data_IF_506199448273
#
_entry.id   IF_506199448273
#
_cell.length_a   1.000
_cell.length_b   1.000
_cell.length_c   1.000
_cell.angle_alpha   90.00
_cell.angle_beta   90.00
_cell.angle_gamma   90.00
#
_symmetry.space_group_name_H-M   'P 1'
#
loop_
_entity.id
_entity.type
_entity.pdbx_description
1 polymer ?
#
# COMPACT_ATOMS: atom_id res chain seq x y z
N UNK A 1 12.79 6.00 -9.19
CA UNK A 1 13.24 7.39 -8.62
C UNK A 1 15.03 7.42 -7.97
N UNK A 2 15.71 8.21 -8.02
CA UNK A 2 16.73 8.37 -7.46
C UNK A 2 16.52 8.16 -5.83
N UNK A 3 17.41 7.42 -5.00
CA UNK A 3 17.46 7.88 -3.59
C UNK A 3 17.15 9.45 -3.33
N UNK A 4 18.22 10.18 -3.92
CA UNK A 4 18.15 11.96 -3.60
C UNK A 4 16.51 12.13 -3.82
N UNK A 5 15.91 12.12 -4.67
CA UNK A 5 14.22 12.92 -5.30
C UNK A 5 14.14 11.90 -4.52
N UNK A 6 13.94 10.82 -3.51
CA UNK A 6 12.78 10.33 -2.44
C UNK A 6 13.04 11.30 -1.36
N UNK A 7 14.10 11.15 -1.20
CA UNK A 7 14.76 11.87 -0.04
C UNK A 7 13.85 13.07 0.01
N UNK A 8 14.30 14.05 -0.99
CA UNK A 8 13.55 15.52 -1.36
C UNK A 8 12.43 15.28 -0.96
N UNK A 9 11.75 14.55 -1.57
CA UNK A 9 10.32 14.53 -1.20
C UNK A 9 9.46 14.18 -0.30
N UNK A 10 10.48 13.57 0.88
CA UNK A 10 9.90 13.29 1.78
C UNK A 10 10.34 14.10 3.35
N UNK A 11 11.46 15.19 2.73
CA UNK A 11 11.66 16.62 3.53
C UNK A 11 10.98 16.86 3.69
N UNK A 12 9.54 17.50 2.23
CA UNK A 12 8.69 17.92 2.27
C UNK A 12 7.44 17.76 3.44
N UNK A 13 7.60 16.41 4.41
CA UNK A 13 6.87 16.37 5.56
C UNK A 13 5.45 15.77 4.70
N UNK A 14 5.02 14.68 3.40
CA UNK A 14 3.88 14.93 2.96
C UNK A 14 2.95 14.32 3.84
N UNK A 15 1.80 14.45 3.56
CA UNK A 15 0.81 13.79 4.33
C UNK A 15 0.42 12.52 4.18
N UNK A 16 1.09 11.80 3.02
CA UNK A 16 0.65 10.55 2.68
C UNK A 16 1.53 10.16 1.32
N UNK A 17 1.71 9.22 0.74
CA UNK A 17 2.91 8.32 -0.24
C UNK A 17 1.93 7.48 -0.80
N UNK A 18 2.01 7.32 -2.12
CA UNK A 18 1.37 6.53 -3.42
C UNK A 18 2.79 5.02 -3.63
N UNK A 19 1.71 4.45 -3.35
CA UNK A 19 2.16 2.86 -3.49
C UNK A 19 3.73 2.62 -3.16
N UNK A 20 4.72 3.40 -2.68
CA UNK A 20 5.64 2.87 -2.02
C UNK A 20 6.41 1.53 -2.16
N UNK A 21 6.53 0.76 -3.47
CA UNK A 21 6.93 -0.45 -3.60
C UNK A 21 8.48 -0.23 -3.83
N UNK A 22 9.29 0.54 -3.61
CA UNK A 22 11.01 0.99 -3.58
C UNK A 22 11.49 1.84 -2.94
N UNK A 23 10.84 1.62 -1.53
CA UNK A 23 12.01 2.68 -0.10
C UNK A 23 13.13 1.84 -0.58
N UNK A 24 14.17 2.84 -0.24
CA UNK A 24 15.45 2.45 -0.01
C UNK A 24 15.00 2.14 1.62
N UNK A 25 15.96 1.30 2.87
CA UNK A 25 15.73 0.92 3.92
C UNK A 25 15.93 2.64 4.39
N UNK A 26 16.61 3.95 4.36
CA UNK A 26 16.75 4.71 4.81
C UNK A 26 15.24 5.79 4.79
N UNK A 27 14.41 5.59 3.75
CA UNK A 27 13.35 6.29 2.97
C UNK A 27 12.19 5.30 3.91
N UNK A 28 12.32 3.98 3.98
CA UNK A 28 11.45 3.59 5.27
C UNK A 28 11.60 3.81 6.15
N UNK A 29 12.25 3.74 7.05
CA UNK A 29 12.42 4.51 8.18
C UNK A 29 11.77 5.75 8.64
N UNK A 30 12.20 6.82 7.91
CA UNK A 30 11.24 8.11 7.60
C UNK A 30 9.91 7.73 7.72
N UNK A 31 9.56 7.07 6.73
CA UNK A 31 7.82 6.98 6.50
C UNK A 31 7.17 6.09 7.54
N UNK A 32 8.52 5.14 8.11
CA UNK A 32 7.55 4.43 9.65
C UNK A 32 7.71 5.63 10.77
N UNK A 33 8.86 5.98 10.86
CA UNK A 33 8.95 7.20 12.11
C UNK A 33 7.93 8.38 12.63
N UNK A 34 7.75 8.82 10.88
CA UNK A 34 6.33 10.02 10.68
C UNK A 34 5.42 9.07 10.33
N UNK A 35 5.10 8.23 10.33
CA UNK A 35 3.82 7.71 10.32
C UNK A 35 2.72 8.01 9.11
N UNK A 36 3.83 7.75 8.05
CA UNK A 36 3.48 8.62 6.91
C UNK A 36 2.34 7.58 5.97
N UNK A 37 1.59 7.67 5.77
CA UNK A 37 0.15 6.74 5.95
C UNK A 37 0.68 6.54 4.01
N UNK A 38 0.57 5.12 3.36
CA UNK A 38 0.79 4.48 2.49
C UNK A 38 -0.61 4.34 1.48
N UNK A 39 -0.67 5.00 0.35
CA UNK A 39 -1.52 4.16 -0.28
C UNK A 39 -1.59 3.13 -1.54
N UNK A 40 -2.31 2.07 -1.09
CA UNK A 40 -1.92 1.05 -1.48
C UNK A 40 -2.44 0.52 -2.91
N UNK A 41 -1.74 0.37 -4.00
CA UNK A 41 -2.76 -0.19 -5.13
C UNK A 41 -2.18 -1.60 -5.93
N UNK A 42 -3.17 -2.81 -5.48
CA UNK A 42 -2.73 -3.87 -5.60
C UNK A 42 -2.31 -4.18 -7.16
N UNK A 43 -3.41 -3.99 -8.17
CA UNK A 43 -4.07 -4.69 -9.03
C UNK A 43 -2.61 -3.53 -10.43
N UNK A 44 -2.76 -1.82 -9.83
CA UNK A 44 -2.14 -1.44 -10.37
C UNK A 44 -0.23 -2.17 -10.43
N UNK A 45 0.11 -2.06 -8.99
CA UNK A 45 1.60 -2.88 -8.84
C UNK A 45 1.97 -4.27 -8.94
N UNK A 46 0.95 -4.74 -9.55
CA UNK A 46 0.69 -6.28 -10.10
C UNK A 46 1.26 -6.29 -11.86
N UNK A 47 0.22 -5.53 -12.18
CA UNK A 47 0.24 -5.55 -13.85
C UNK A 47 1.38 -4.46 -13.86
N UNK A 48 1.74 -3.22 -13.71
CA UNK A 48 3.05 -2.51 -13.58
C UNK A 48 4.31 -3.21 -13.19
N UNK A 49 4.04 -4.15 -12.75
CA UNK A 49 5.12 -5.01 -12.02
C UNK A 49 6.28 -4.33 -11.27
N UNK A 50 5.62 -3.31 -10.78
CA UNK A 50 6.16 -2.95 -9.33
C UNK A 50 6.22 -3.97 -8.18
N UNK A 51 5.15 -4.40 -8.21
CA UNK A 51 5.53 -6.38 -7.10
C UNK A 51 5.52 -7.26 -8.30
N UNK A 52 6.55 -8.27 -7.93
CA UNK A 52 6.53 -9.61 -8.44
C UNK A 52 5.10 -10.82 -8.78
N UNK A 53 4.46 -10.46 -7.06
CA UNK A 53 3.42 -11.36 -6.81
C UNK A 53 2.36 -10.75 -5.56
N UNK A 54 1.26 -11.23 -5.96
CA UNK A 54 0.62 -10.38 -4.83
C UNK A 54 1.17 -10.88 -3.08
N UNK A 55 2.06 -12.01 -2.95
CA UNK A 55 2.13 -12.51 -1.96
C UNK A 55 3.63 -11.63 -1.52
N UNK A 56 4.50 -10.75 -2.12
CA UNK A 56 5.30 -10.39 -1.77
C UNK A 56 5.03 -8.71 -1.48
N UNK A 57 3.55 -8.66 -1.61
CA UNK A 57 3.00 -6.75 -1.48
C UNK A 57 3.93 -6.67 -0.15
N UNK A 58 3.76 -5.59 0.26
CA UNK A 58 4.35 -4.99 1.46
C UNK A 58 3.04 -5.23 2.69
N UNK A 59 1.94 -4.93 2.25
CA UNK A 59 1.10 -5.11 3.02
C UNK A 59 0.90 -5.88 4.58
N UNK A 60 1.41 -7.22 4.22
CA UNK A 60 1.77 -8.00 6.10
C UNK A 60 2.33 -7.31 6.70
N UNK A 61 3.91 -6.82 5.78
CA UNK A 61 4.26 -5.92 7.02
C UNK A 61 4.04 -4.62 7.36
N UNK A 62 3.21 -3.79 6.99
CA UNK A 62 2.67 -2.43 7.35
C UNK A 62 1.48 -3.58 8.41
N UNK A 63 0.67 -3.94 7.95
CA UNK A 63 0.04 -4.71 9.16
C UNK A 63 0.38 -5.30 10.98
N UNK A 64 1.92 -6.03 10.21
CA UNK A 64 2.63 -6.87 11.61
C UNK A 64 3.01 -5.28 12.35
N UNK A 65 3.32 -3.85 11.74
CA UNK A 65 3.76 -2.97 12.48
C UNK A 65 2.81 -1.80 12.51
N UNK A 66 1.31 -2.36 12.30
CA UNK A 66 0.46 -1.07 12.67
C UNK A 66 0.66 0.36 11.67
N UNK A 67 1.06 0.11 10.97
CA UNK A 67 1.88 1.27 10.25
C UNK A 67 0.26 1.59 9.19
N UNK A 68 0.21 3.05 8.99
CA UNK A 68 -1.13 3.65 8.30
C UNK A 68 -0.91 3.31 6.92
N UNK A 69 -2.27 2.80 6.26
CA UNK A 69 -2.17 2.67 4.65
C UNK A 69 -4.28 2.60 4.25
N UNK A 70 -4.09 2.75 3.69
CA UNK A 70 -5.25 2.68 2.46
C UNK A 70 -5.44 2.23 1.34
N UNK A 71 -6.12 1.19 1.18
CA UNK A 71 -6.03 0.35 -0.44
C UNK A 71 -7.16 1.39 -1.54
N UNK A 72 -6.50 1.13 -2.48
CA UNK A 72 -7.02 2.83 -3.42
C UNK A 72 -6.89 1.97 -5.10
N UNK A 73 -8.06 2.34 -5.48
CA UNK A 73 -7.75 1.69 -7.36
C UNK A 73 -6.83 1.69 -8.20
N UNK A 74 -5.56 2.94 -8.04
CA UNK A 74 -4.90 3.46 -8.90
C UNK A 74 -6.01 4.11 -9.67
N UNK A 75 -6.05 3.76 -11.17
CA UNK A 75 -6.77 4.05 -12.08
C UNK A 75 -7.83 2.82 -12.92
N UNK A 76 -9.01 3.14 -12.33
CA UNK A 76 -9.93 2.22 -12.57
C UNK A 76 -10.02 1.85 -13.76
N UNK A 77 -10.12 2.45 -15.03
CA UNK A 77 -10.24 2.32 -16.54
C UNK A 77 -8.58 1.61 -17.36
N UNK A 78 -7.71 1.96 -17.00
CA UNK A 78 -6.54 1.18 -17.45
C UNK A 78 -6.53 -0.13 -16.69
N UNK A 79 -7.02 -0.34 -15.51
CA UNK A 79 -6.74 -1.51 -14.69
C UNK A 79 -7.58 -2.45 -14.66
N UNK A 80 -8.84 -2.00 -15.53
CA UNK A 80 -10.43 -2.74 -15.15
C UNK A 80 -10.52 -3.23 -13.87
N UNK A 81 -10.25 -2.39 -13.15
CA UNK A 81 -10.80 -2.71 -11.75
C UNK A 81 -12.02 -1.72 -11.00
N UNK A 82 -12.08 -2.75 -9.62
CA UNK A 82 -12.91 -1.13 -8.70
C UNK A 82 -12.35 -1.65 -7.07
N UNK A 83 -12.33 -0.88 -6.32
CA UNK A 83 -12.34 -0.75 -4.83
C UNK A 83 -12.83 -2.32 -4.38
N UNK A 84 -13.69 -2.87 -4.63
CA UNK A 84 -14.53 -3.67 -4.20
C UNK A 84 -13.41 -5.19 -4.51
N UNK A 85 -12.77 -5.11 -6.02
CA UNK A 85 -12.00 -5.80 -6.56
C UNK A 85 -10.71 -5.69 -5.78
N UNK A 86 -10.30 -4.68 -5.25
CA UNK A 86 -9.22 -4.61 -4.63
C UNK A 86 -8.82 -4.84 -2.93
N UNK A 87 -10.05 -5.07 -2.32
CA UNK A 87 -10.28 -5.57 -1.17
C UNK A 87 -10.67 -7.06 -1.21
N UNK A 88 -11.53 -7.73 -2.25
CA UNK A 88 -11.62 -9.31 -2.77
C UNK A 88 -10.29 -9.73 -2.99
N UNK A 89 -8.94 -9.20 -3.23
CA UNK A 89 -7.71 -9.69 -3.38
C UNK A 89 -7.07 -9.35 -2.17
N UNK A 90 -7.57 -9.14 -1.64
CA UNK A 90 -6.81 -9.10 -0.01
C UNK A 90 -7.50 -10.16 0.73
N UNK A 91 -8.43 -10.34 0.24
CA UNK A 91 -9.16 -11.68 1.14
C UNK A 91 -9.17 -13.18 0.37
N UNK A 92 -9.15 -13.13 -1.15
CA UNK A 92 -9.00 -14.21 -1.89
C UNK A 92 -8.09 -14.94 -1.26
N UNK A 93 -7.51 -16.33 -1.54
CA UNK A 93 -6.65 -17.46 -1.23
C UNK A 93 -5.65 -17.28 -2.10
N UNK A 94 -4.37 -17.82 -1.49
CA UNK A 94 -2.85 -17.60 -2.26
C UNK A 94 -3.84 -19.32 -3.38
N UNK A 95 -3.23 -19.24 -4.50
CA UNK A 95 -2.14 -17.84 -5.06
C UNK A 95 -2.84 -16.52 -5.66
N UNK A 96 -3.83 -16.66 -5.86
CA UNK A 96 -4.77 -15.08 -6.00
C UNK A 96 -4.61 -14.38 -5.33
N UNK A 97 -4.79 -13.99 -3.75
CA UNK A 97 -4.59 -13.31 -3.27
C UNK A 97 -4.17 -13.28 -1.53
N UNK A 98 -3.99 -12.49 -0.94
CA UNK A 98 -3.69 -12.32 0.99
C UNK A 98 -3.80 -13.32 1.36
N UNK A 99 -5.43 -13.85 1.26
CA UNK A 99 -6.11 -14.67 2.44
C UNK A 99 -6.38 -14.03 3.63
N UNK A 100 -6.25 -12.97 3.63
CA UNK A 100 -6.87 -11.76 5.08
C UNK A 100 -7.94 -12.23 5.39
N UNK A 101 -8.42 -12.08 6.73
CA UNK A 101 -9.11 -12.53 7.31
C UNK A 101 -10.52 -11.42 7.15
N UNK A 102 -11.32 -11.42 7.80
CA UNK A 102 -12.27 -10.15 7.95
C UNK A 102 -11.99 -9.26 9.00
N UNK A 103 -11.22 -9.78 10.01
CA UNK A 103 -11.50 -8.90 11.13
C UNK A 103 -9.92 -8.03 10.15
N UNK A 104 -8.50 -8.41 9.63
CA UNK A 104 -7.47 -7.69 9.31
C UNK A 104 -8.63 -6.48 8.26
N UNK A 105 -9.45 -7.11 7.32
CA UNK A 105 -9.98 -6.54 6.44
C UNK A 105 -10.53 -5.24 6.94
N UNK A 106 -11.33 -5.47 8.47
CA UNK A 106 -11.82 -4.30 9.06
C UNK A 106 -10.90 -3.38 9.46
N UNK A 107 -9.77 -3.95 9.99
CA UNK A 107 -8.71 -2.86 10.57
C UNK A 107 -8.31 -1.95 9.53
N UNK A 108 -8.12 -2.64 7.97
CA UNK A 108 -7.51 -1.89 7.10
C UNK A 108 -8.07 -0.85 6.64
N UNK A 109 -9.73 -1.15 6.62
CA UNK A 109 -11.13 0.04 6.49
C UNK A 109 -10.96 0.70 7.36
N UNK A 110 -10.51 0.71 8.95
CA UNK A 110 -10.45 1.71 9.46
C UNK A 110 -8.82 2.74 9.88
N UNK A 111 -8.02 2.05 9.48
CA UNK A 111 -6.76 2.52 9.26
C UNK A 111 -6.87 3.80 7.98
N UNK A 112 -7.38 3.79 6.76
CA UNK A 112 -7.80 4.42 5.47
C UNK A 112 -8.62 5.66 5.87
N UNK A 113 -9.68 5.40 7.19
CA UNK A 113 -10.16 6.49 7.66
C UNK A 113 -9.73 7.67 8.27
N UNK A 114 -8.52 7.00 9.06
CA UNK A 114 -7.78 7.86 9.81
C UNK A 114 -6.82 8.93 8.92
N UNK A 115 -6.41 7.91 7.75
CA UNK A 115 -5.57 8.51 6.68
C UNK A 115 -6.07 9.10 6.18
N UNK A 116 -8.05 10.21 5.90
CA UNK A 116 -8.11 10.87 5.21
C UNK A 116 -8.15 12.69 5.29
N UNK A 117 -7.91 13.34 4.35
CA UNK A 117 -7.94 14.66 4.77
C UNK A 117 -9.14 15.48 5.25
#
# INVERSE_FOLDING_TARGET
NTEEDTLALLSFGPSRLGHATFLSPEAREIVMRDKIPIEICLTSNLLCKTVKSIDVHHIRWLLQHSHPFSICTDDILPFRNSLLGEYALLMAKAPIGLGLTEDEIRRIAEMSFECKF
#
